data_IF_959624600144
#
_entry.id   IF_959624600144
#
_cell.length_a   1.000
_cell.length_b   1.000
_cell.length_c   1.000
_cell.angle_alpha   90.00
_cell.angle_beta   90.00
_cell.angle_gamma   90.00
#
_symmetry.space_group_name_H-M   'P 1'
#
loop_
_entity.id
_entity.type
_entity.pdbx_description
1 polymer ?
#
# COMPACT_ATOMS: atom_id res chain seq x y z
N UNK A 1 -21.57 14.89 -21.13
CA UNK A 1 -19.93 14.48 -21.11
C UNK A 1 -20.87 12.82 -21.80
N UNK A 2 -20.42 11.84 -22.36
CA UNK A 2 -20.24 10.48 -22.66
C UNK A 2 -20.08 9.65 -20.97
N UNK A 3 -21.10 8.72 -21.18
CA UNK A 3 -20.93 7.74 -19.56
C UNK A 3 -18.86 7.58 -19.43
N UNK A 4 -18.25 7.06 -20.52
CA UNK A 4 -16.93 6.72 -20.92
C UNK A 4 -16.20 7.86 -20.09
N UNK A 5 -16.45 8.56 -20.80
CA UNK A 5 -15.73 10.40 -19.83
C UNK A 5 -16.36 10.11 -18.37
N UNK A 6 -17.71 10.25 -17.81
CA UNK A 6 -17.90 10.64 -16.43
C UNK A 6 -16.93 9.44 -15.84
N UNK A 7 -16.54 8.33 -15.94
CA UNK A 7 -16.47 7.17 -15.32
C UNK A 7 -15.02 7.14 -15.35
N UNK A 8 -14.22 7.43 -16.70
CA UNK A 8 -12.79 7.92 -15.99
C UNK A 8 -12.75 8.66 -15.58
N UNK A 9 -13.20 10.57 -15.23
CA UNK A 9 -12.92 11.43 -14.27
C UNK A 9 -13.36 10.71 -12.91
N UNK A 10 -14.63 10.18 -12.65
CA UNK A 10 -14.43 9.53 -11.36
C UNK A 10 -12.92 8.32 -11.04
N UNK A 11 -12.73 7.68 -12.19
CA UNK A 11 -11.62 7.00 -11.60
C UNK A 11 -10.21 7.75 -11.20
N UNK A 12 -10.14 8.53 -12.42
CA UNK A 12 -8.85 9.21 -11.83
C UNK A 12 -8.77 10.65 -10.51
N UNK A 13 -9.97 10.82 -10.13
CA UNK A 13 -10.00 11.14 -8.69
C UNK A 13 -10.27 10.73 -8.06
N UNK A 14 -10.44 9.24 -7.94
CA UNK A 14 -10.75 8.26 -6.67
C UNK A 14 -9.28 7.93 -6.21
N UNK A 15 -8.49 8.36 -6.94
CA UNK A 15 -6.63 8.07 -6.76
C UNK A 15 -6.29 9.09 -5.55
N UNK A 16 -6.97 9.82 -5.23
CA UNK A 16 -6.45 10.60 -4.70
C UNK A 16 -7.11 10.81 -3.23
N UNK A 17 -7.77 9.68 -2.90
CA UNK A 17 -8.03 9.65 -1.62
C UNK A 17 -7.46 9.07 -0.86
N UNK A 18 -6.14 8.62 -1.59
CA UNK A 18 -4.68 8.17 -0.78
C UNK A 18 -4.24 9.25 0.08
N UNK A 19 -4.28 10.57 -0.14
CA UNK A 19 -4.32 11.61 0.72
C UNK A 19 -5.28 11.61 1.85
N UNK A 20 -6.22 11.42 2.18
CA UNK A 20 -7.26 11.57 3.08
C UNK A 20 -7.67 10.14 3.92
N UNK A 21 -7.35 8.92 3.17
CA UNK A 21 -7.11 7.43 3.86
C UNK A 21 -5.64 7.10 4.14
N UNK A 22 -5.90 6.40 5.03
CA UNK A 22 -4.36 5.20 5.11
C UNK A 22 -4.58 4.12 3.67
N UNK A 23 -3.49 3.60 3.14
CA UNK A 23 -3.25 2.86 1.94
C UNK A 23 -3.44 1.19 2.75
N UNK A 24 -2.74 1.45 3.59
CA UNK A 24 -2.39 0.11 4.47
C UNK A 24 -2.16 0.25 5.56
N UNK A 25 -2.66 -1.34 6.22
CA UNK A 25 -2.00 -1.56 8.01
C UNK A 25 -1.66 -2.48 8.46
N UNK A 26 -0.56 -2.46 9.64
CA UNK A 26 -0.06 -3.42 9.67
C UNK A 26 -0.28 -3.36 11.19
N UNK A 27 -0.87 -4.94 11.86
CA UNK A 27 -1.60 -4.98 13.01
C UNK A 27 -0.27 -6.60 13.74
N UNK A 28 -0.20 -6.06 15.49
CA UNK A 28 0.60 -6.79 15.73
C UNK A 28 0.26 -7.38 16.95
N UNK A 29 -0.49 -8.16 17.07
CA UNK A 29 -1.05 -9.35 18.02
C UNK A 29 0.04 -10.07 19.03
N UNK A 30 0.42 -9.81 20.16
CA UNK A 30 1.60 -10.13 20.98
C UNK A 30 0.98 -10.19 22.50
N UNK A 31 1.50 -11.39 23.30
CA UNK A 31 1.23 -12.00 24.92
C UNK A 31 1.13 -11.01 25.93
N UNK A 32 2.51 -9.92 25.68
CA UNK A 32 2.58 -8.56 26.20
C UNK A 32 1.43 -7.61 26.03
N UNK A 33 0.91 -7.40 25.45
CA UNK A 33 -0.15 -5.97 25.11
C UNK A 33 -1.55 -6.68 24.93
N UNK A 34 -2.78 -6.40 26.08
CA UNK A 34 -4.30 -7.07 25.88
C UNK A 34 -4.92 -6.79 24.72
N UNK A 35 -4.48 -5.57 23.67
CA UNK A 35 -5.11 -4.93 22.36
C UNK A 35 -3.89 -4.99 21.52
N UNK A 36 -4.34 -5.86 20.13
CA UNK A 36 -2.90 -5.46 19.08
C UNK A 36 -2.47 -4.36 19.04
N UNK A 37 -1.60 -3.90 18.86
CA UNK A 37 -0.83 -2.42 18.50
C UNK A 37 -0.32 -2.27 17.11
N UNK A 38 -0.31 -1.36 16.35
CA UNK A 38 -0.46 -1.75 14.56
C UNK A 38 0.10 -0.12 14.42
N UNK A 39 0.52 0.35 13.07
CA UNK A 39 0.56 1.26 12.60
C UNK A 39 -0.37 1.04 11.08
N UNK A 40 -0.61 2.60 10.53
CA UNK A 40 -1.45 3.13 9.25
C UNK A 40 -0.34 3.50 8.45
N UNK A 41 -0.32 2.93 7.29
CA UNK A 41 0.72 3.17 6.70
C UNK A 41 -0.14 4.02 5.22
N UNK A 42 0.19 5.87 4.95
CA UNK A 42 0.13 6.76 4.60
C UNK A 42 0.92 6.56 3.14
N UNK A 43 0.21 6.91 2.06
CA UNK A 43 1.31 7.30 0.74
C UNK A 43 2.61 8.61 0.90
N UNK A 44 2.40 9.36 2.07
CA UNK A 44 3.48 10.36 2.43
C UNK A 44 3.91 9.94 4.06
N UNK A 45 3.36 9.22 4.60
CA UNK A 45 4.15 9.17 6.37
C UNK A 45 3.95 7.83 7.00
N UNK A 46 3.40 6.99 8.06
CA UNK A 46 3.63 6.20 9.35
C UNK A 46 2.81 6.73 10.28
N UNK A 47 1.21 6.26 10.62
CA UNK A 47 1.16 6.76 11.79
C UNK A 47 0.53 5.89 12.52
N UNK A 48 0.57 6.51 13.84
CA UNK A 48 0.12 4.96 15.37
C UNK A 48 -1.32 4.63 14.48
N UNK A 49 -1.68 3.63 14.97
CA UNK A 49 -2.72 2.96 14.77
C UNK A 49 -3.84 3.18 16.13
N UNK A 50 -3.68 2.96 17.11
CA UNK A 50 -3.91 3.79 18.09
C UNK A 50 -2.75 4.21 19.28
N UNK A 51 -3.21 5.09 19.78
CA UNK A 51 -1.64 5.82 20.33
C UNK A 51 -0.71 5.21 20.75
N UNK A 52 0.31 5.66 20.67
CA UNK A 52 1.72 5.11 21.36
C UNK A 52 1.50 3.87 20.33
N UNK A 53 1.08 3.29 19.61
CA UNK A 53 1.64 2.21 18.91
C UNK A 53 2.95 1.90 18.74
N UNK A 54 3.26 3.20 17.69
CA UNK A 54 4.35 3.14 16.98
C UNK A 54 6.01 2.98 18.22
N UNK A 55 5.63 3.37 19.11
CA UNK A 55 6.75 3.22 19.87
C UNK A 55 6.61 1.96 20.77
N UNK A 56 5.60 1.65 20.82
CA UNK A 56 5.32 0.07 21.79
C UNK A 56 6.07 -0.80 20.76
N UNK A 57 5.64 -0.51 19.56
CA UNK A 57 6.51 -1.31 18.15
C UNK A 57 8.17 -1.20 18.49
N UNK A 58 8.16 -0.38 18.42
CA UNK A 58 9.89 -0.08 18.49
C UNK A 58 10.24 -0.37 19.47
N UNK A 59 10.15 -0.09 20.59
CA UNK A 59 10.33 -0.83 22.16
C UNK A 59 10.57 -2.36 22.05
N UNK A 60 9.74 -2.88 21.60
CA UNK A 60 9.98 -4.54 20.67
C UNK A 60 11.10 -4.78 19.94
N UNK A 61 10.80 -3.95 18.30
CA UNK A 61 11.75 -3.84 17.43
C UNK A 61 13.31 -3.83 18.42
N UNK A 62 13.50 -3.03 18.98
CA UNK A 62 14.80 -2.91 19.82
C UNK A 62 15.35 -4.41 20.25
N UNK A 63 14.46 -4.90 21.15
CA UNK A 63 14.68 -6.57 21.62
C UNK A 63 14.94 -7.50 21.07
N UNK A 64 14.06 -7.46 19.87
CA UNK A 64 14.31 -8.54 18.70
C UNK A 64 15.30 -8.14 17.15
N UNK A 65 15.92 -7.33 17.68
CA UNK A 65 16.90 -6.48 17.05
C UNK A 65 16.69 -5.62 15.74
N UNK A 66 14.96 -5.52 15.50
CA UNK A 66 14.31 -4.99 14.14
C UNK A 66 14.87 -3.51 14.25
N UNK A 67 14.76 -2.62 12.96
CA UNK A 67 15.11 -1.39 12.52
C UNK A 67 13.82 -0.46 13.27
N UNK A 68 13.72 0.54 14.01
CA UNK A 68 12.82 1.39 14.37
C UNK A 68 11.54 1.70 13.11
N UNK A 69 10.73 1.87 13.19
CA UNK A 69 9.62 2.06 12.20
C UNK A 69 10.35 3.48 11.49
N UNK A 70 10.39 3.73 10.39
CA UNK A 70 11.25 4.88 10.00
C UNK A 70 9.96 6.42 10.25
N UNK A 71 10.81 7.60 10.20
CA UNK A 71 9.52 8.57 10.91
C UNK A 71 9.49 9.13 9.17
N UNK A 72 10.69 8.95 8.10
CA UNK A 72 10.85 9.39 6.80
C UNK A 72 11.58 7.89 5.95
N UNK A 73 10.61 8.46 4.37
CA UNK A 73 11.17 7.50 3.84
C UNK A 73 11.08 8.37 2.44
N UNK A 74 11.88 8.04 1.89
CA UNK A 74 12.15 8.50 0.36
C UNK A 74 10.89 7.88 -0.65
N UNK A 75 10.10 7.25 -0.41
CA UNK A 75 8.70 6.86 -0.94
C UNK A 75 7.65 7.96 -0.62
N UNK A 76 7.43 8.41 0.36
CA UNK A 76 7.20 9.40 1.11
C UNK A 76 6.62 10.77 0.33
N UNK A 77 8.49 10.93 -0.17
CA UNK A 77 8.19 12.18 -1.21
C UNK A 77 8.50 11.81 -2.60
N UNK A 78 8.59 10.47 -3.20
CA UNK A 78 8.61 10.62 -4.69
C UNK A 78 6.85 9.63 -4.68
N UNK A 79 6.21 8.69 -3.88
CA UNK A 79 4.55 8.99 -4.64
C UNK A 79 3.50 9.94 -4.21
N UNK A 80 3.79 10.33 -3.29
CA UNK A 80 2.58 11.86 -3.68
C UNK A 80 2.54 12.13 -5.05
N UNK A 81 3.81 12.95 -5.34
CA UNK A 81 4.07 13.85 -6.56
C UNK A 81 3.59 12.94 -7.88
N UNK A 82 4.12 11.57 -7.80
CA UNK A 82 3.49 11.01 -8.90
C UNK A 82 1.72 10.58 -8.61
N UNK A 83 0.94 9.87 -7.67
CA UNK A 83 -0.20 10.58 -7.76
C UNK A 83 -0.94 11.54 -8.10
N UNK A 84 -0.76 12.60 -7.41
CA UNK A 84 -0.87 13.70 -8.18
C UNK A 84 -1.08 14.08 -9.54
N UNK A 85 0.19 13.79 -9.99
CA UNK A 85 0.25 13.55 -12.03
C UNK A 85 -0.55 12.59 -12.71
N UNK A 86 -0.31 11.57 -11.84
CA UNK A 86 -1.16 11.11 -12.71
C UNK A 86 -2.97 10.69 -12.22
N UNK A 87 -3.43 11.66 -11.48
CA UNK A 87 -4.96 11.97 -11.43
C UNK A 87 -4.89 12.94 -12.46
N UNK A 88 -4.31 14.19 -12.48
CA UNK A 88 -4.17 14.87 -13.29
C UNK A 88 -4.20 14.47 -14.64
N UNK A 89 -3.57 13.61 -15.21
CA UNK A 89 -3.02 13.21 -16.15
C UNK A 89 -4.59 12.72 -17.00
N UNK A 90 -5.12 11.98 -15.73
CA UNK A 90 -6.00 10.45 -15.75
C UNK A 90 -7.69 11.58 -15.88
N UNK A 91 -7.70 12.99 -15.20
CA UNK A 91 -8.78 13.74 -15.17
C UNK A 91 -8.63 14.25 -16.87
N UNK A 92 -7.73 14.67 -17.58
CA UNK A 92 -7.48 15.92 -19.01
C UNK A 92 -7.74 14.67 -20.29
N UNK A 93 -7.20 13.00 -19.99
CA UNK A 93 -7.74 11.72 -20.52
C UNK A 93 -9.36 11.93 -20.74
N UNK A 94 -9.91 12.04 -19.65
CA UNK A 94 -11.10 12.12 -19.44
C UNK A 94 -11.82 12.88 -20.69
N UNK A 95 -11.50 13.93 -20.48
CA UNK A 95 -11.82 14.93 -21.29
C UNK A 95 -11.42 14.84 -22.77
N UNK A 96 -10.07 14.47 -23.06
CA UNK A 96 -10.34 14.18 -24.05
C UNK A 96 -10.89 12.89 -25.38
N UNK A 97 -11.60 11.71 -24.67
CA UNK A 97 -12.17 10.41 -24.67
C UNK A 97 -11.88 9.71 -25.29
N UNK A 98 -10.76 9.47 -25.69
CA UNK A 98 -9.83 8.60 -27.04
C UNK A 98 -9.38 7.17 -25.83
N UNK A 99 -10.20 6.05 -26.02
CA UNK A 99 -10.25 4.94 -25.53
C UNK A 99 -8.65 4.09 -25.28
N UNK A 100 -8.14 4.47 -26.36
CA UNK A 100 -6.79 3.66 -26.10
C UNK A 100 -5.69 4.83 -25.24
N UNK A 101 -5.86 5.64 -24.88
CA UNK A 101 -5.16 6.87 -23.82
C UNK A 101 -6.08 6.00 -22.55
N UNK A 102 -7.11 5.50 -22.24
CA UNK A 102 -7.69 5.29 -21.12
C UNK A 102 -7.34 3.56 -20.92
N UNK A 103 -7.06 3.18 -21.71
CA UNK A 103 -6.16 1.68 -21.87
C UNK A 103 -4.84 1.84 -21.09
N UNK A 104 -4.50 2.85 -22.35
CA UNK A 104 -2.41 3.25 -21.81
C UNK A 104 -2.56 3.64 -20.16
N UNK A 105 -3.54 4.65 -19.88
CA UNK A 105 -3.57 4.83 -18.17
C UNK A 105 -4.00 3.75 -17.40
N UNK A 106 -4.09 3.17 -17.88
CA UNK A 106 -4.85 1.81 -17.10
C UNK A 106 -3.32 0.81 -16.95
N UNK A 107 -2.85 0.52 -17.56
CA UNK A 107 -1.65 -0.58 -17.76
C UNK A 107 -0.19 0.01 -16.89
N UNK A 108 -0.12 1.75 -17.24
CA UNK A 108 0.80 2.22 -16.18
C UNK A 108 0.34 2.43 -14.76
N UNK A 109 -0.53 2.63 -14.78
CA UNK A 109 -1.29 2.52 -13.32
C UNK A 109 -0.78 1.04 -12.69
N UNK A 110 -1.45 -0.08 -13.62
CA UNK A 110 -1.10 -1.19 -13.07
C UNK A 110 0.12 -1.43 -12.78
N UNK A 111 1.48 -0.80 -14.03
CA UNK A 111 2.56 -1.13 -13.54
C UNK A 111 3.67 -0.48 -12.52
N UNK A 112 2.56 0.95 -11.83
CA UNK A 112 2.91 1.58 -11.03
C UNK A 112 2.73 1.12 -9.65
N UNK A 113 1.38 0.96 -9.54
CA UNK A 113 0.98 0.00 -8.48
C UNK A 113 1.88 -1.39 -8.09
N UNK A 114 1.98 -2.07 -8.84
CA UNK A 114 2.73 -3.23 -9.31
C UNK A 114 4.23 -3.11 -8.81
N UNK A 115 5.19 -1.87 -9.39
CA UNK A 115 6.31 -1.53 -8.66
C UNK A 115 6.32 -0.80 -7.48
N UNK A 116 5.27 -0.34 -6.75
CA UNK A 116 5.02 0.53 -5.36
C UNK A 116 4.84 -1.24 -4.90
N UNK A 117 3.90 -1.86 -5.20
CA UNK A 117 3.81 -3.42 -4.42
C UNK A 117 5.05 -4.07 -3.90
N UNK A 118 5.99 -4.45 -4.96
CA UNK A 118 7.46 -4.98 -5.13
C UNK A 118 8.56 -4.11 -3.96
N UNK A 119 8.40 -2.85 -4.67
CA UNK A 119 9.25 -1.87 -3.43
C UNK A 119 9.01 -2.26 -2.07
N UNK A 120 7.18 -2.45 -1.50
CA UNK A 120 6.89 -2.15 -0.50
C UNK A 120 7.27 -4.12 0.24
N UNK A 121 7.20 -4.62 -0.39
CA UNK A 121 7.50 -6.05 -0.17
C UNK A 121 9.74 -6.23 -0.09
N UNK A 122 10.11 -5.10 -0.91
CA UNK A 122 11.92 -5.17 -0.51
C UNK A 122 11.71 -4.43 1.04
N UNK A 123 11.34 -3.58 1.48
CA UNK A 123 11.22 -2.84 2.58
C UNK A 123 10.64 -3.86 3.70
N UNK A 124 9.41 -4.21 3.63
CA UNK A 124 9.50 -5.89 4.52
C UNK A 124 10.70 -6.96 4.94
N UNK A 125 11.32 -7.25 3.52
CA UNK A 125 12.15 -8.21 3.60
C UNK A 125 13.10 -7.66 3.68
N UNK A 126 14.10 -6.28 4.09
CA UNK A 126 14.82 -6.15 4.73
C UNK A 126 14.45 -5.92 6.42
N UNK A 127 13.01 -5.07 6.82
CA UNK A 127 13.20 -5.27 7.66
C UNK A 127 12.77 -6.39 8.56
N UNK A 128 12.67 -7.42 7.86
CA UNK A 128 12.76 -8.94 8.82
C UNK A 128 13.97 -9.52 8.64
N UNK A 129 15.22 -9.70 7.86
CA UNK A 129 16.10 -10.10 7.77
C UNK A 129 17.41 -9.54 8.22
N UNK A 130 17.12 -8.06 8.01
CA UNK A 130 18.75 -7.28 8.54
C UNK A 130 18.39 -6.89 10.29
N UNK A 131 18.36 -7.82 11.09
CA UNK A 131 18.05 -7.83 12.61
C UNK A 131 19.82 -7.94 13.29
N UNK A 132 20.12 -7.01 14.37
CA UNK A 132 21.39 -6.66 15.04
C UNK A 132 21.34 -7.73 16.01
N UNK A 133 22.65 -8.40 15.42
CA UNK A 133 23.61 -9.36 15.82
C UNK A 133 22.98 -9.50 17.51
N UNK A 134 23.20 -8.09 18.05
CA UNK A 134 23.26 -7.98 19.61
C UNK A 134 21.62 -8.18 20.15
N UNK A 135 20.67 -8.32 19.58
CA UNK A 135 19.65 -8.42 20.11
C UNK A 135 19.69 -9.22 21.10
N UNK A 136 18.53 -8.73 22.32
CA UNK A 136 18.59 -9.61 23.43
C UNK A 136 17.63 -10.69 23.12
N UNK A 137 17.03 -10.57 22.48
CA UNK A 137 15.94 -11.65 22.09
C UNK A 137 16.25 -12.25 20.61
N UNK A 138 16.74 -13.82 20.15
CA UNK A 138 16.79 -14.00 19.10
C UNK A 138 15.67 -15.04 18.48
N UNK A 139 15.21 -14.34 17.36
CA UNK A 139 14.11 -15.66 16.44
C UNK A 139 15.04 -17.06 16.38
N UNK A 140 14.89 -17.70 16.95
CA UNK A 140 15.92 -19.88 16.96
C UNK A 140 14.74 -20.44 16.39
N UNK A 141 14.72 -21.29 15.63
CA UNK A 141 13.82 -22.60 15.20
C UNK A 141 14.07 -23.89 16.32
N UNK A 142 12.45 -24.22 16.33
CA UNK A 142 13.19 -25.48 17.29
C UNK A 142 14.46 -26.16 17.30
N UNK A 143 15.51 -26.36 16.59
CA UNK A 143 16.20 -26.75 15.77
C UNK A 143 17.73 -25.51 16.58
N UNK A 144 17.16 -24.75 17.10
CA UNK A 144 18.26 -23.55 17.36
C UNK A 144 18.55 -22.90 16.88
N UNK A 145 18.74 -22.99 15.44
CA UNK A 145 19.34 -21.85 13.92
C UNK A 145 17.97 -20.59 14.10
N UNK A 146 19.18 -19.33 13.79
CA UNK A 146 18.60 -18.33 13.66
C UNK A 146 17.07 -18.04 12.18
N UNK A 147 16.59 -17.67 12.77
CA UNK A 147 15.27 -16.87 12.11
C UNK A 147 15.05 -15.86 11.26
N UNK A 148 14.54 -15.25 10.23
CA UNK A 148 14.39 -14.01 10.40
C UNK A 148 12.81 -13.80 10.40
N UNK A 149 12.76 -12.53 10.60
CA UNK A 149 10.63 -12.57 10.54
C UNK A 149 10.66 -11.18 9.46
N UNK A 150 10.07 -11.95 8.54
CA UNK A 150 9.31 -10.73 7.66
C UNK A 150 8.12 -10.87 7.75
N UNK A 151 7.42 -9.49 8.07
CA UNK A 151 6.24 -9.52 8.01
C UNK A 151 5.23 -10.21 6.66
N UNK A 152 4.40 -10.05 6.93
CA UNK A 152 3.41 -10.57 5.76
C UNK A 152 2.54 -9.62 4.87
N UNK A 153 3.39 -9.38 3.32
CA UNK A 153 2.42 -8.36 2.41
C UNK A 153 1.37 -8.20 2.45
N UNK A 154 0.55 -9.28 2.76
CA UNK A 154 -0.66 -9.18 2.42
C UNK A 154 -1.21 -10.81 3.47
N UNK A 155 -2.11 -10.44 4.51
CA UNK A 155 -2.09 -11.88 4.73
C UNK A 155 -2.29 -12.21 6.79
N UNK A 156 -1.93 -13.07 7.16
CA UNK A 156 -1.53 -12.89 8.71
C UNK A 156 -0.21 -13.76 8.77
N UNK A 157 0.19 -13.45 9.46
CA UNK A 157 1.76 -14.70 9.91
C UNK A 157 2.01 -14.31 10.75
N UNK A 158 2.00 -16.06 12.09
CA UNK A 158 2.65 -16.10 13.50
C UNK A 158 4.26 -16.73 13.28
N UNK A 159 4.31 -15.79 14.38
CA UNK A 159 6.50 -17.12 14.87
C UNK A 159 6.55 -16.24 15.78
N UNK A 160 6.99 -17.56 16.59
CA UNK A 160 6.53 -17.53 17.91
C UNK A 160 5.55 -17.31 18.43
N UNK A 161 5.11 -16.22 19.51
CA UNK A 161 3.73 -16.04 20.39
C UNK A 161 3.27 -15.17 19.38
N UNK A 162 3.72 -14.22 18.48
CA UNK A 162 3.17 -13.46 17.84
C UNK A 162 2.76 -13.05 16.48
N UNK A 163 1.60 -12.67 16.50
CA UNK A 163 1.14 -12.63 15.12
C UNK A 163 0.83 -10.91 14.51
N UNK A 164 1.56 -11.23 12.97
CA UNK A 164 1.30 -10.25 11.95
C UNK A 164 0.47 -10.19 10.97
N UNK A 165 -0.66 -8.98 11.27
CA UNK A 165 -1.68 -8.73 9.95
C UNK A 165 -1.39 -7.86 9.55
N UNK A 166 -1.52 -7.96 7.91
CA UNK A 166 -1.27 -6.68 7.16
C UNK A 166 -2.25 -6.70 6.24
N UNK A 167 -2.81 -5.74 5.80
CA UNK A 167 -4.02 -5.57 5.01
C UNK A 167 -4.12 -4.34 4.39
N UNK A 168 -4.74 -4.12 3.01
CA UNK A 168 -4.74 -2.97 2.71
C UNK A 168 -5.91 -2.36 3.42
N UNK A 169 -5.78 -0.99 3.55
CA UNK A 169 -7.07 -0.33 4.08
C UNK A 169 -8.18 0.38 3.17
N UNK A 170 -8.70 1.59 3.58
CA UNK A 170 -9.80 2.09 2.49
C UNK A 170 -9.31 3.26 1.36
N UNK A 171 -7.54 3.58 1.45
CA UNK A 171 -7.28 4.01 0.42
C UNK A 171 -7.05 3.30 -0.60
N UNK A 172 -6.21 1.94 -0.07
CA UNK A 172 -6.47 1.08 -1.06
C UNK A 172 -7.40 0.84 -2.05
N UNK A 173 -8.62 0.73 -1.73
CA UNK A 173 -9.73 0.38 -2.32
C UNK A 173 -10.05 1.19 -3.06
N UNK A 174 -9.95 2.38 -2.73
CA UNK A 174 -9.89 3.62 -3.74
C UNK A 174 -9.62 3.70 -4.83
N UNK A 175 -7.54 3.65 -4.74
CA UNK A 175 -6.72 3.43 -5.87
C UNK A 175 -7.28 2.22 -6.43
N UNK A 176 -7.87 1.04 -6.19
CA UNK A 176 -7.85 -0.43 -7.23
C UNK A 176 -9.35 0.14 -8.12
N UNK A 177 -10.44 0.74 -7.15
CA UNK A 177 -11.40 1.06 -7.93
C UNK A 177 -11.36 2.14 -9.19
N UNK A 178 -10.12 3.21 -8.67
CA UNK A 178 -9.99 4.16 -9.53
C UNK A 178 -9.60 3.54 -10.66
N UNK A 179 -8.10 2.97 -10.63
CA UNK A 179 -7.82 2.09 -11.98
C UNK A 179 -8.55 1.19 -12.51
N UNK A 180 -9.74 0.20 -11.34
CA UNK A 180 -10.59 -0.59 -12.62
C UNK A 180 -11.23 0.41 -13.25
N UNK A 181 -11.89 1.55 -12.75
CA UNK A 181 -13.03 2.35 -13.64
C UNK A 181 -12.40 2.73 -15.01
N UNK A 182 -10.91 3.09 -15.00
CA UNK A 182 -10.20 3.15 -16.28
C UNK A 182 -10.13 2.41 -17.55
N UNK A 183 -10.10 1.16 -16.84
CA UNK A 183 -10.59 -0.16 -17.88
C UNK A 183 -12.11 -0.18 -17.95
N UNK A 184 -13.02 -0.02 -16.90
CA UNK A 184 -14.68 0.23 -17.38
C UNK A 184 -15.06 0.68 -18.18
N UNK A 185 -14.14 2.45 -18.47
CA UNK A 185 -14.65 3.51 -19.69
C UNK A 185 -13.67 2.97 -20.72
N UNK A 186 -12.36 2.13 -21.08
CA UNK A 186 -12.19 2.10 -22.08
C UNK A 186 -13.10 0.91 -22.98
N UNK A 187 -13.53 -0.12 -22.19
CA UNK A 187 -14.96 -1.10 -22.52
C UNK A 187 -16.61 -0.18 -22.78
N UNK A 188 -16.41 0.77 -22.25
CA UNK A 188 -17.98 1.54 -22.54
C UNK A 188 -17.45 2.48 -23.39
N UNK A 189 -16.51 3.30 -23.77
CA UNK A 189 -16.05 3.82 -25.30
C UNK A 189 -16.43 3.39 -26.22
N UNK A 190 -15.84 1.67 -26.18
CA UNK A 190 -15.85 0.75 -27.44
C UNK A 190 -17.77 0.25 -27.75
N UNK A 191 -17.90 0.33 -26.56
CA UNK A 191 -19.74 0.13 -26.76
C UNK A 191 -20.12 1.60 -27.68
N UNK A 192 -20.28 2.96 -26.83
CA UNK A 192 -20.43 3.59 -27.30
C UNK A 192 -20.22 4.29 -28.56
N UNK A 193 -18.69 4.12 -29.27
CA UNK A 193 -18.60 3.75 -30.59
C UNK A 193 -18.98 3.17 -31.77
N UNK A 194 -19.63 2.01 -30.98
CA UNK A 194 -20.62 1.04 -32.15
C UNK A 194 -21.71 1.36 -32.42
N UNK A 195 -22.29 2.35 -31.29
CA UNK A 195 -23.80 2.65 -31.59
C UNK A 195 -23.80 3.99 -32.11
N UNK A 196 -23.21 4.29 -32.74
CA UNK A 196 -22.82 5.69 -33.85
C UNK A 196 -22.38 5.54 -34.47
N UNK A 197 -22.14 4.42 -34.95
CA UNK A 197 -21.77 3.89 -36.23
C UNK A 197 -22.62 3.32 -37.28
#
# INVERSE_FOLDING_TARGET
MTKSKIIMLVGAFFILALFVFPLWNITLEAPQYPDPIGMDIWINKITDHEPNDIQNINLMNHYVGMKNIPEDMKEFHVFPPIVIIMSVIGMVLAFVGNRKLYLTWFIVMVLLGTAGMYDFYLWEYDYGHNLSEHAAIKFTSPNGEPMAYQPPLIGNKTILNFVAKSWPTTGAYFLFTGIMLSLIAFFASKKEKQITS
#
